data_IF_602447886755
#
_entry.id   IF_602447886755
#
_cell.length_a   1.000
_cell.length_b   1.000
_cell.length_c   1.000
_cell.angle_alpha   90.00
_cell.angle_beta   90.00
_cell.angle_gamma   90.00
#
_symmetry.space_group_name_H-M   'P 1'
#
loop_
_entity.id
_entity.type
_entity.pdbx_description
1 polymer ?
#
# COMPACT_ATOMS: atom_id res chain seq x y z
N UNK A 1 -31.72 22.52 -28.51
CA UNK A 1 -30.69 21.20 -27.71
C UNK A 1 -29.76 21.35 -26.79
N UNK A 2 -29.83 22.79 -25.79
CA UNK A 2 -28.70 22.93 -24.76
C UNK A 2 -28.98 22.54 -23.16
N UNK A 3 -30.51 22.64 -22.78
CA UNK A 3 -31.05 22.13 -22.02
C UNK A 3 -31.10 20.88 -21.00
N UNK A 4 -31.19 19.86 -22.22
CA UNK A 4 -31.19 18.42 -22.36
C UNK A 4 -29.68 18.16 -21.51
N UNK A 5 -28.76 18.37 -21.95
CA UNK A 5 -27.41 17.98 -22.09
C UNK A 5 -26.81 18.54 -20.02
N UNK A 6 -27.23 19.88 -20.10
CA UNK A 6 -26.98 20.24 -19.24
C UNK A 6 -27.56 19.57 -17.99
N UNK A 7 -28.94 19.11 -18.05
CA UNK A 7 -29.62 18.38 -16.81
C UNK A 7 -28.91 17.34 -16.29
N UNK A 8 -28.73 16.38 -17.68
CA UNK A 8 -28.05 15.08 -17.41
C UNK A 8 -26.25 15.27 -16.80
N UNK A 9 -25.55 16.25 -17.51
CA UNK A 9 -24.57 16.29 -16.33
C UNK A 9 -24.67 17.29 -15.05
N UNK A 10 -25.77 17.69 -14.85
CA UNK A 10 -26.20 18.06 -13.33
C UNK A 10 -26.15 16.57 -12.26
N UNK A 11 -27.34 15.84 -12.65
CA UNK A 11 -27.66 14.59 -12.44
C UNK A 11 -26.53 13.10 -12.20
N UNK A 12 -25.73 13.02 -12.78
CA UNK A 12 -24.48 12.23 -13.06
C UNK A 12 -23.45 13.02 -12.49
N UNK A 13 -23.09 14.42 -11.97
CA UNK A 13 -22.44 15.13 -11.03
C UNK A 13 -23.18 15.13 -9.64
N UNK A 14 -24.49 14.88 -9.31
CA UNK A 14 -25.30 14.40 -7.59
C UNK A 14 -25.09 12.86 -7.70
N UNK A 15 -24.87 12.21 -8.80
CA UNK A 15 -24.71 10.75 -8.62
C UNK A 15 -23.53 10.45 -7.86
N UNK A 16 -22.31 10.81 -8.88
CA UNK A 16 -20.98 10.53 -9.00
C UNK A 16 -20.57 11.09 -7.44
N UNK A 17 -20.88 12.28 -6.87
CA UNK A 17 -20.67 13.10 -5.83
C UNK A 17 -21.19 12.32 -4.41
N UNK A 18 -22.24 11.60 -4.32
CA UNK A 18 -22.99 10.91 -3.60
C UNK A 18 -22.14 9.40 -3.78
N UNK A 19 -21.90 8.74 -4.38
CA UNK A 19 -20.74 7.75 -4.35
C UNK A 19 -19.74 7.96 -3.85
N UNK A 20 -19.21 9.12 -3.85
CA UNK A 20 -17.83 9.57 -3.31
C UNK A 20 -17.55 9.48 -1.87
N UNK A 21 -18.79 10.41 -1.78
CA UNK A 21 -18.93 10.58 -0.63
C UNK A 21 -19.69 9.46 0.32
N UNK A 22 -20.41 8.58 -0.02
CA UNK A 22 -20.50 7.36 0.88
C UNK A 22 -19.32 6.32 1.04
N UNK A 23 -18.54 6.30 -0.06
CA UNK A 23 -17.45 5.13 -0.17
C UNK A 23 -15.99 5.79 0.29
N UNK A 24 -16.02 7.11 0.64
CA UNK A 24 -14.72 8.13 1.50
C UNK A 24 -15.06 8.76 2.64
N UNK A 25 -16.22 7.92 3.40
CA UNK A 25 -16.46 8.40 4.56
C UNK A 25 -15.29 8.87 5.33
N UNK A 26 -15.62 9.88 6.23
CA UNK A 26 -14.47 10.90 6.66
C UNK A 26 -13.42 11.38 6.15
N UNK A 27 -13.28 10.80 4.53
CA UNK A 27 -12.01 11.72 4.40
C UNK A 27 -12.72 12.28 2.87
N UNK A 28 -11.78 13.37 2.07
CA UNK A 28 -11.84 14.54 0.98
C UNK A 28 -12.61 13.36 0.17
N UNK A 29 -13.84 13.63 -0.04
CA UNK A 29 -14.50 12.95 -1.56
C UNK A 29 -13.95 13.53 -3.21
N UNK A 30 -13.75 12.90 -3.70
CA UNK A 30 -13.24 12.97 -5.39
C UNK A 30 -14.11 13.95 -5.83
N UNK A 31 -13.72 15.41 -6.76
CA UNK A 31 -15.00 15.99 -7.44
C UNK A 31 -15.04 15.45 -8.32
N UNK A 32 -16.32 15.78 -9.25
CA UNK A 32 -16.73 15.01 -10.65
C UNK A 32 -15.93 15.94 -11.71
N UNK A 33 -15.24 16.97 -11.33
CA UNK A 33 -14.25 17.23 -12.30
C UNK A 33 -13.57 16.73 -12.28
N UNK A 34 -12.44 16.26 -11.40
CA UNK A 34 -11.16 15.41 -11.38
C UNK A 34 -11.38 14.13 -11.70
N UNK A 35 -12.56 13.65 -11.36
CA UNK A 35 -13.05 12.55 -11.61
C UNK A 35 -12.91 12.22 -13.28
N UNK A 36 -13.34 12.98 -13.62
CA UNK A 36 -13.83 13.04 -15.27
C UNK A 36 -12.64 13.14 -15.95
N UNK A 37 -11.70 13.84 -15.28
CA UNK A 37 -10.41 13.58 -15.69
C UNK A 37 -9.54 12.71 -15.73
N UNK A 38 -9.78 12.26 -14.52
CA UNK A 38 -9.35 10.87 -14.55
C UNK A 38 -9.67 9.83 -15.62
N UNK A 39 -11.15 9.68 -15.75
CA UNK A 39 -11.51 8.55 -16.52
C UNK A 39 -11.60 9.31 -18.25
N UNK A 40 -11.33 10.16 -18.89
CA UNK A 40 -10.92 10.85 -19.52
C UNK A 40 -8.84 10.45 -19.89
N UNK A 41 -8.38 10.58 -18.91
CA UNK A 41 -6.68 10.35 -19.11
C UNK A 41 -6.32 8.71 -19.14
N UNK A 42 -7.45 8.16 -18.14
CA UNK A 42 -7.64 6.65 -18.51
C UNK A 42 -7.86 6.06 -19.74
N UNK A 43 -8.49 6.40 -20.43
CA UNK A 43 -9.53 6.11 -21.53
C UNK A 43 -8.34 6.44 -22.77
N UNK A 44 -7.87 7.63 -22.78
CA UNK A 44 -6.51 8.13 -23.44
C UNK A 44 -5.27 6.94 -22.92
N UNK A 45 -4.84 6.26 -22.05
CA UNK A 45 -3.89 5.39 -21.51
C UNK A 45 -4.50 4.13 -22.00
N UNK A 46 -5.22 3.78 -21.69
CA UNK A 46 -5.78 2.49 -22.78
C UNK A 46 -5.77 2.58 -24.11
N UNK A 47 -6.14 3.47 -24.61
CA UNK A 47 -6.07 3.81 -26.24
C UNK A 47 -4.41 3.34 -26.82
N UNK A 48 -3.95 4.17 -25.81
CA UNK A 48 -2.11 3.45 -26.27
C UNK A 48 -1.30 2.81 -25.70
N UNK A 49 -1.81 2.01 -24.79
CA UNK A 49 -1.37 0.32 -24.31
C UNK A 49 0.70 0.38 -24.14
N UNK A 50 0.40 1.27 -23.50
CA UNK A 50 1.87 1.17 -23.08
C UNK A 50 2.48 0.19 -22.79
N UNK A 51 2.17 -0.73 -22.33
CA UNK A 51 2.06 -1.92 -22.13
C UNK A 51 3.04 -2.73 -23.15
N UNK A 52 2.40 -2.62 -24.60
CA UNK A 52 3.03 -3.13 -25.70
C UNK A 52 4.65 -2.55 -26.03
N UNK A 53 5.02 -1.62 -25.35
CA UNK A 53 6.50 -1.45 -25.41
C UNK A 53 7.09 -1.02 -24.08
N UNK A 54 6.34 -1.17 -23.07
CA UNK A 54 7.65 -0.88 -21.47
C UNK A 54 6.86 -1.69 -21.04
N UNK A 55 8.13 -2.45 -20.40
CA UNK A 55 8.14 -3.65 -19.64
C UNK A 55 7.59 -3.34 -17.59
N UNK A 56 7.39 -3.83 -17.04
CA UNK A 56 6.84 -4.09 -15.96
C UNK A 56 8.32 -2.84 -14.78
N UNK A 57 8.94 -3.25 -15.18
CA UNK A 57 10.22 -2.92 -14.41
C UNK A 57 10.87 -1.30 -14.70
N UNK A 58 10.13 -0.94 -16.03
CA UNK A 58 10.40 0.29 -16.53
C UNK A 58 9.94 1.49 -15.81
N UNK A 59 10.37 1.98 -14.85
CA UNK A 59 10.42 3.34 -14.19
C UNK A 59 10.27 4.83 -14.50
N UNK A 60 9.18 5.40 -14.59
CA UNK A 60 9.19 6.88 -14.99
C UNK A 60 9.53 7.32 -13.01
N UNK A 61 9.85 8.57 -13.30
CA UNK A 61 9.95 9.28 -12.40
C UNK A 61 9.14 10.72 -12.27
N UNK A 62 8.62 11.06 -11.76
CA UNK A 62 7.80 12.53 -11.55
C UNK A 62 7.94 12.90 -10.11
N UNK A 63 7.76 14.44 -9.91
CA UNK A 63 7.46 14.99 -8.76
C UNK A 63 5.86 15.87 -8.19
N UNK A 64 5.50 15.26 -7.21
CA UNK A 64 4.23 15.98 -7.13
C UNK A 64 4.56 17.23 -6.43
N UNK A 65 3.89 18.46 -7.39
CA UNK A 65 3.86 19.61 -7.15
C UNK A 65 3.37 20.01 -5.71
N UNK A 66 2.47 19.97 -5.12
CA UNK A 66 2.10 19.93 -3.91
C UNK A 66 3.50 19.74 -2.58
N UNK A 67 3.64 18.74 -2.30
CA UNK A 67 4.14 17.70 -1.70
C UNK A 67 6.12 17.69 -1.94
N UNK A 68 6.56 18.14 -3.28
CA UNK A 68 8.06 17.80 -3.39
C UNK A 68 8.23 16.46 -3.24
N UNK A 69 7.21 15.03 -3.22
CA UNK A 69 7.80 13.68 -3.34
C UNK A 69 7.72 12.86 -4.25
N UNK A 70 8.39 12.91 -4.73
CA UNK A 70 8.92 11.63 -5.56
C UNK A 70 7.80 10.90 -6.11
N UNK A 71 7.06 10.83 -7.45
CA UNK A 71 6.21 9.44 -7.64
C UNK A 71 7.14 8.47 -8.86
N UNK A 72 6.98 7.40 -8.49
CA UNK A 72 7.53 6.19 -9.06
C UNK A 72 6.43 5.35 -10.34
N UNK A 73 6.56 5.63 -11.28
CA UNK A 73 5.24 5.59 -12.37
C UNK A 73 5.90 3.95 -13.03
N UNK A 74 5.34 3.05 -13.26
CA UNK A 74 5.23 1.81 -13.76
C UNK A 74 3.79 1.60 -14.38
N UNK A 75 4.33 1.26 -15.97
CA UNK A 75 2.88 0.34 -16.57
C UNK A 75 3.42 -0.93 -16.60
N UNK A 76 2.31 -1.78 -16.23
CA UNK A 76 1.93 -2.87 -15.86
C UNK A 76 1.32 -3.73 -17.25
N UNK A 77 1.39 -4.49 -17.36
CA UNK A 77 0.80 -5.37 -18.51
C UNK A 77 1.60 -6.13 -19.27
N UNK A 78 2.97 -6.05 -19.49
CA UNK A 78 3.92 -7.25 -21.00
C UNK A 78 3.64 -8.73 -20.88
N UNK A 79 2.85 -9.33 -19.33
CA UNK A 79 2.47 -10.81 -19.29
C UNK A 79 0.99 -10.81 -19.83
N UNK A 80 0.34 -9.48 -20.04
CA UNK A 80 -0.81 -9.91 -20.64
C UNK A 80 -1.76 -10.13 -19.64
N UNK A 81 -1.63 -10.09 -17.81
CA UNK A 81 -2.49 -10.87 -16.74
C UNK A 81 -3.05 -9.48 -16.20
N UNK A 82 -2.26 -8.33 -15.97
CA UNK A 82 -2.94 -7.08 -15.22
C UNK A 82 -2.52 -5.73 -15.84
N UNK A 83 -3.37 -5.22 -16.84
CA UNK A 83 -3.05 -3.89 -17.26
C UNK A 83 -3.37 -2.93 -16.28
N UNK A 84 -2.26 -1.86 -15.96
CA UNK A 84 -2.60 -0.67 -15.05
C UNK A 84 -1.03 -0.17 -15.52
N UNK A 85 -1.63 1.61 -14.25
CA UNK A 85 -0.48 2.15 -14.18
C UNK A 85 -0.53 2.22 -12.59
N UNK A 86 0.83 1.91 -12.25
CA UNK A 86 0.79 1.78 -10.70
C UNK A 86 1.87 3.12 -10.53
N UNK A 87 1.45 3.81 -9.50
CA UNK A 87 2.30 4.91 -9.49
C UNK A 87 2.77 4.77 -7.26
N UNK A 88 4.00 4.73 -7.30
CA UNK A 88 4.15 4.02 -6.03
C UNK A 88 4.74 5.75 -5.77
N UNK A 89 4.41 6.05 -4.08
CA UNK A 89 5.41 7.03 -3.07
C UNK A 89 5.59 6.39 -2.12
N UNK A 90 6.98 7.61 -2.14
CA UNK A 90 7.08 7.26 -0.61
C UNK A 90 8.01 6.20 -0.28
N UNK A 91 9.41 5.96 0.27
CA UNK A 91 10.38 5.36 0.63
C UNK A 91 10.61 3.75 0.69
N UNK A 92 9.51 3.51 1.28
CA UNK A 92 9.03 1.78 1.42
C UNK A 92 8.72 1.45 0.23
N UNK A 93 7.76 2.13 -0.96
CA UNK A 93 7.14 1.63 -1.66
C UNK A 93 7.91 1.21 -3.31
N UNK A 94 8.63 2.47 -3.10
CA UNK A 94 10.05 2.21 -3.95
C UNK A 94 11.04 0.91 -3.63
N UNK A 95 10.95 1.01 -2.10
CA UNK A 95 12.30 0.26 -1.78
C UNK A 95 11.49 -1.38 -2.24
N UNK A 96 9.96 -1.81 -1.65
CA UNK A 96 9.49 -2.91 -2.25
C UNK A 96 9.51 -3.11 -3.45
N UNK A 97 9.30 -2.49 -4.86
CA UNK A 97 9.18 -2.32 -5.84
C UNK A 97 10.19 -2.77 -6.60
N UNK A 98 11.64 -2.22 -5.97
CA UNK A 98 12.86 -3.02 -6.70
C UNK A 98 13.31 -4.29 -5.55
N UNK A 99 12.85 -4.56 -4.56
CA UNK A 99 12.69 -6.43 -4.13
C UNK A 99 12.16 -6.90 -5.10
N UNK A 100 10.66 -6.84 -5.82
CA UNK A 100 10.16 -7.36 -6.55
C UNK A 100 10.97 -8.01 -7.64
N UNK A 101 11.42 -6.33 -8.42
CA UNK A 101 12.42 -6.37 -9.92
C UNK A 101 13.20 -6.98 -9.69
N UNK A 102 14.18 -7.21 -8.65
CA UNK A 102 15.38 -8.02 -8.08
C UNK A 102 15.03 -9.38 -8.25
N UNK A 103 13.72 -9.71 -7.93
CA UNK A 103 13.05 -10.98 -7.96
C UNK A 103 13.39 -11.52 -6.46
N UNK A 104 13.58 -10.57 -5.43
CA UNK A 104 13.64 -11.11 -3.70
C UNK A 104 12.50 -11.35 -3.69
N UNK A 105 12.33 -12.58 -2.78
CA UNK A 105 11.16 -12.69 -2.01
C UNK A 105 10.16 -11.94 -1.32
N UNK A 106 9.15 -11.72 -1.52
CA UNK A 106 8.35 -10.59 -0.77
C UNK A 106 7.46 -11.46 0.20
N UNK A 107 6.30 -10.96 0.65
CA UNK A 107 5.51 -11.52 1.43
C UNK A 107 4.15 -10.48 1.24
N UNK A 108 2.99 -10.82 1.08
CA UNK A 108 1.62 -10.14 1.51
C UNK A 108 1.54 -9.39 2.65
N UNK A 109 2.27 -9.61 2.86
CA UNK A 109 2.55 -8.61 4.88
C UNK A 109 3.58 -7.47 4.64
N UNK A 110 4.62 -7.89 3.51
CA UNK A 110 5.47 -6.43 3.16
C UNK A 110 4.60 -5.81 1.85
N UNK A 111 3.74 -6.00 1.15
CA UNK A 111 2.63 -5.04 0.28
C UNK A 111 2.01 -4.68 1.11
N UNK A 112 1.38 -5.10 2.17
CA UNK A 112 0.15 -4.51 3.06
C UNK A 112 1.11 -3.41 3.57
N UNK A 113 2.61 -3.56 4.39
CA UNK A 113 2.95 -2.50 5.53
C UNK A 113 3.97 -1.55 4.42
N UNK A 114 4.06 -1.94 3.10
CA UNK A 114 5.03 -0.86 2.61
C UNK A 114 4.65 0.09 1.29
N UNK A 115 3.20 -0.56 0.73
CA UNK A 115 2.47 -0.02 -0.46
C UNK A 115 1.63 1.36 0.20
N UNK A 116 2.38 2.46 -0.85
CA UNK A 116 1.51 3.71 -0.52
C UNK A 116 1.89 4.03 -1.80
N UNK A 117 0.34 4.55 -2.87
CA UNK A 117 0.31 5.08 -4.13
C UNK A 117 -1.19 5.34 -4.71
N UNK A 118 -1.15 5.57 -6.17
CA UNK A 118 -2.42 5.34 -6.22
C UNK A 118 -1.82 4.38 -7.76
N UNK A 119 -2.90 3.92 -8.41
CA UNK A 119 -3.26 2.82 -9.25
C UNK A 119 -4.32 4.01 -10.21
N UNK A 120 -4.23 3.53 -11.65
CA UNK A 120 -5.14 3.17 -12.62
C UNK A 120 -5.14 1.62 -12.92
N UNK A 121 -6.27 0.91 -13.03
CA UNK A 121 -6.11 -0.76 -13.69
C UNK A 121 -7.51 -0.34 -14.80
N UNK A 122 -6.91 -1.54 -15.80
CA UNK A 122 -8.05 -2.07 -16.77
C UNK A 122 -8.45 -2.91 -16.33
N UNK A 123 -9.67 -3.01 -16.32
CA UNK A 123 -10.63 -4.35 -16.13
C UNK A 123 -11.57 -4.67 -16.58
N UNK A 124 -11.98 -5.60 -16.85
CA UNK A 124 -13.13 -6.43 -17.49
C UNK A 124 -14.28 -6.12 -16.84
N UNK A 125 -15.53 -6.45 -17.24
CA UNK A 125 -16.92 -6.11 -16.63
C UNK A 125 -17.31 -7.71 -16.25
N UNK A 126 -16.14 -8.40 -15.72
CA UNK A 126 -16.09 -9.50 -15.06
C UNK A 126 -15.54 -9.08 -13.57
N UNK A 127 -14.39 -7.91 -13.79
CA UNK A 127 -13.44 -7.84 -12.25
C UNK A 127 -14.11 -7.24 -11.76
N UNK A 128 -14.76 -5.94 -12.64
CA UNK A 128 -16.07 -4.80 -11.73
C UNK A 128 -16.73 -5.25 -10.67
N UNK A 129 -16.50 -4.43 -9.29
CA UNK A 129 -17.05 -4.69 -8.00
C UNK A 129 -18.41 -3.62 -8.79
N UNK A 130 -19.40 -4.08 -7.92
CA UNK A 130 -20.99 -3.21 -8.15
C UNK A 130 -20.98 -1.76 -8.06
N UNK A 131 -19.84 -1.44 -6.82
CA UNK A 131 -19.62 -0.06 -6.56
C UNK A 131 -18.61 0.61 -8.11
N UNK A 132 -17.35 0.13 -8.51
CA UNK A 132 -16.80 0.17 -9.57
C UNK A 132 -18.02 0.50 -10.96
N UNK A 133 -18.90 -0.28 -11.06
CA UNK A 133 -19.75 -0.19 -12.11
C UNK A 133 -20.78 0.68 -11.97
N UNK A 134 -21.27 1.02 -10.70
CA UNK A 134 -22.06 2.49 -10.28
C UNK A 134 -21.15 3.60 -10.83
N UNK A 135 -19.90 3.47 -10.66
CA UNK A 135 -19.29 4.81 -11.21
C UNK A 135 -19.11 5.08 -12.22
N UNK A 136 -18.88 3.90 -13.39
CA UNK A 136 -18.55 3.56 -14.35
C UNK A 136 -19.56 4.14 -15.64
N UNK A 137 -21.07 3.51 -14.86
CA UNK A 137 -22.00 4.52 -15.64
C UNK A 137 -22.12 5.49 -15.54
N UNK A 138 -21.88 6.43 -14.43
CA UNK A 138 -22.13 7.76 -13.56
C UNK A 138 -21.75 8.47 -14.67
N UNK A 139 -20.15 7.68 -15.12
CA UNK A 139 -18.95 8.41 -16.35
C UNK A 139 -19.45 7.84 -17.82
N UNK A 140 -20.43 7.56 -17.87
CA UNK A 140 -20.89 7.43 -19.36
C UNK A 140 -19.95 6.17 -19.80
N UNK A 141 -19.38 5.20 -19.75
CA UNK A 141 -18.48 3.96 -19.60
C UNK A 141 -19.30 2.72 -19.65
N UNK A 142 -19.79 2.49 -19.90
CA UNK A 142 -20.88 1.48 -20.06
C UNK A 142 -20.58 0.59 -20.95
N UNK A 143 -20.39 -0.71 -20.29
CA UNK A 143 -20.59 -2.40 -20.91
C UNK A 143 -20.41 -2.08 -22.39
N UNK A 144 -19.56 -2.60 -22.99
CA UNK A 144 -18.98 -3.19 -24.12
C UNK A 144 -18.78 -4.60 -24.33
N UNK A 145 -19.15 -5.51 -24.23
CA UNK A 145 -18.70 -6.84 -23.49
C UNK A 145 -17.44 -7.11 -23.99
N UNK A 146 -16.35 -7.68 -23.42
CA UNK A 146 -15.31 -7.73 -23.92
C UNK A 146 -14.14 -6.66 -24.05
N UNK A 147 -14.77 -5.43 -23.44
CA UNK A 147 -14.02 -4.41 -23.52
C UNK A 147 -13.55 -4.03 -21.79
N UNK A 148 -12.11 -3.72 -21.58
CA UNK A 148 -11.74 -3.11 -20.64
C UNK A 148 -12.15 -1.77 -19.80
N UNK A 149 -12.14 -1.25 -19.19
CA UNK A 149 -12.80 0.03 -18.33
C UNK A 149 -11.65 0.14 -17.48
N UNK A 150 -11.36 1.82 -17.46
CA UNK A 150 -10.29 2.09 -16.28
C UNK A 150 -11.48 2.42 -14.54
N UNK A 151 -10.01 1.60 -13.64
CA UNK A 151 -10.65 2.03 -11.99
C UNK A 151 -9.82 2.41 -11.84
N UNK A 152 -10.03 3.33 -10.20
CA UNK A 152 -8.88 3.85 -9.95
C UNK A 152 -8.90 3.16 -8.09
N UNK A 153 -7.26 3.20 -7.83
CA UNK A 153 -7.24 3.05 -6.43
C UNK A 153 -6.28 3.52 -5.84
N UNK A 154 -6.48 3.79 -4.47
CA UNK A 154 -5.32 4.27 -3.82
C UNK A 154 -4.94 2.98 -2.59
N UNK A 155 -3.60 2.94 -2.97
CA UNK A 155 -2.75 2.38 -1.46
C UNK A 155 -2.61 2.98 -0.50
N UNK A 156 -2.88 2.50 0.71
CA UNK A 156 -2.10 3.23 2.11
C UNK A 156 -1.68 2.22 3.05
N UNK A 157 -0.77 1.69 3.41
CA UNK A 157 0.32 1.22 4.61
C UNK A 157 -0.93 0.44 5.49
N UNK A 158 -1.24 -0.55 5.60
CA UNK A 158 -2.44 -1.08 6.70
C UNK A 158 -3.66 -1.45 5.98
N UNK A 159 -4.08 -1.16 5.13
CA UNK A 159 -5.27 -0.99 4.32
C UNK A 159 -5.10 -2.05 2.84
N UNK A 160 -6.81 -2.49 2.72
CA UNK A 160 -6.64 -2.76 1.48
C UNK A 160 -7.18 -1.77 0.00
N UNK A 161 -6.53 -1.93 -0.91
CA UNK A 161 -6.89 -0.96 -2.09
C UNK A 161 -8.26 -0.60 -1.78
N UNK A 162 -8.42 0.77 -2.37
CA UNK A 162 -9.76 1.95 -1.80
C UNK A 162 -9.71 2.67 -2.96
N UNK A 163 -10.85 3.41 -2.89
CA UNK A 163 -11.50 4.44 -3.89
C UNK A 163 -10.39 5.48 -3.86
N UNK A 164 -10.01 6.62 -4.45
CA UNK A 164 -9.02 7.87 -4.53
C UNK A 164 -9.47 8.77 -3.62
N UNK A 165 -8.72 9.73 -3.20
CA UNK A 165 -9.50 10.79 -2.64
C UNK A 165 -9.25 11.75 -3.73
N UNK A 166 -9.44 13.11 -3.15
CA UNK A 166 -9.20 14.35 -4.69
C UNK A 166 -7.59 14.90 -4.04
N UNK A 167 -7.04 14.55 -3.43
CA UNK A 167 -5.52 14.83 -3.34
C UNK A 167 -4.63 13.06 -3.81
N UNK A 168 -4.94 12.19 -3.60
CA UNK A 168 -4.84 11.08 -4.23
C UNK A 168 -5.01 11.06 -5.65
N UNK A 169 -6.12 11.57 -6.44
CA UNK A 169 -6.66 11.30 -7.62
C UNK A 169 -5.61 12.97 -8.63
N UNK A 170 -5.83 13.60 -8.10
CA UNK A 170 -4.14 15.05 -8.34
C UNK A 170 -3.41 14.14 -8.70
N UNK A 171 -2.69 13.34 -7.98
CA UNK A 171 -1.21 13.14 -7.96
C UNK A 171 -1.05 11.95 -9.07
N UNK A 172 -2.20 11.03 -9.45
CA UNK A 172 -3.02 10.30 -10.45
C UNK A 172 -2.99 10.79 -12.26
N UNK A 173 -3.51 11.77 -11.56
CA UNK A 173 -3.77 13.15 -13.15
C UNK A 173 -2.69 13.53 -13.88
N UNK A 174 -2.21 13.37 -12.48
CA UNK A 174 -0.94 14.71 -13.11
C UNK A 174 0.41 13.63 -13.77
N UNK A 175 0.65 12.14 -12.70
CA UNK A 175 1.26 11.03 -13.11
C UNK A 175 0.68 10.59 -14.73
N UNK A 176 -0.58 10.68 -14.91
CA UNK A 176 -1.54 10.42 -16.51
C UNK A 176 -0.75 11.42 -17.16
N UNK A 177 -1.03 12.68 -17.17
CA UNK A 177 -0.15 13.47 -18.25
C UNK A 177 0.84 13.08 -18.39
N UNK A 178 1.88 12.69 -17.75
CA UNK A 178 3.76 12.85 -17.87
C UNK A 178 3.40 11.72 -18.60
N UNK A 179 3.15 10.22 -18.12
CA UNK A 179 3.15 9.20 -18.77
C UNK A 179 2.98 9.36 -20.50
N UNK A 180 1.12 9.36 -20.91
CA UNK A 180 1.11 10.33 -22.00
C UNK A 180 1.91 11.20 -22.79
N UNK A 181 2.38 11.94 -22.47
CA UNK A 181 3.60 12.53 -23.06
C UNK A 181 4.54 12.23 -23.37
N UNK A 182 5.33 10.89 -22.54
CA UNK A 182 5.87 10.44 -22.70
C UNK A 182 6.02 9.66 -23.70
N UNK A 183 5.05 8.53 -24.10
CA UNK A 183 3.98 7.48 -24.93
C UNK A 183 4.17 8.67 -26.20
N UNK A 184 3.53 10.05 -26.50
CA UNK A 184 3.44 10.90 -27.79
C UNK A 184 5.15 11.10 -28.11
N UNK A 185 5.99 11.00 -27.03
CA UNK A 185 7.35 11.52 -27.05
C UNK A 185 7.73 10.22 -27.86
N UNK A 186 7.75 9.38 -27.39
CA UNK A 186 8.45 7.95 -27.77
C UNK A 186 8.01 7.50 -29.03
N UNK A 187 6.80 8.02 -29.29
CA UNK A 187 6.80 7.57 -30.71
C UNK A 187 6.60 8.68 -31.89
N UNK A 188 7.82 9.77 -31.32
CA UNK A 188 8.35 10.47 -31.98
C UNK A 188 9.45 9.94 -32.43
N UNK A 189 10.44 9.65 -31.77
CA UNK A 189 11.46 9.77 -31.30
C UNK A 189 12.10 8.22 -31.50
N UNK A 190 11.31 7.27 -32.12
CA UNK A 190 11.62 5.86 -32.67
C UNK A 190 12.64 5.18 -31.38
N UNK A 191 12.90 4.44 -31.39
CA UNK A 191 13.94 3.33 -30.44
C UNK A 191 15.26 4.16 -29.81
N UNK A 192 14.35 4.43 -29.10
CA UNK A 192 15.26 5.08 -27.40
C UNK A 192 15.70 4.63 -26.11
N UNK A 193 15.88 3.74 -25.89
CA UNK A 193 16.02 3.17 -24.86
C UNK A 193 16.65 4.04 -23.54
N UNK A 194 15.90 4.31 -22.76
CA UNK A 194 15.81 5.15 -21.70
C UNK A 194 16.39 4.45 -20.74
N UNK A 195 16.42 3.40 -20.10
CA UNK A 195 16.70 2.47 -19.44
C UNK A 195 17.90 1.79 -19.45
N UNK A 196 18.69 1.91 -20.38
CA UNK A 196 20.37 1.31 -20.45
C UNK A 196 20.95 1.28 -19.62
N UNK A 197 20.94 2.52 -18.69
CA UNK A 197 21.80 2.24 -17.27
C UNK A 197 21.39 1.88 -16.40
N UNK A 198 21.64 0.96 -16.07
CA UNK A 198 21.74 0.64 -14.38
C UNK A 198 21.00 1.98 -13.69
N UNK A 199 19.80 1.97 -12.69
CA UNK A 199 19.68 2.98 -11.73
C UNK A 199 19.73 4.11 -12.25
N UNK A 200 19.29 4.54 -13.95
CA UNK A 200 18.99 5.82 -14.35
C UNK A 200 17.78 5.49 -15.13
N UNK A 201 16.48 6.62 -14.74
CA UNK A 201 15.36 6.46 -14.85
C UNK A 201 15.01 7.97 -15.54
N UNK A 202 13.90 7.94 -16.77
CA UNK A 202 13.30 8.87 -17.15
C UNK A 202 12.57 9.88 -16.47
N UNK A 203 12.98 11.28 -15.73
CA UNK A 203 12.31 12.18 -14.98
C UNK A 203 11.86 12.77 -15.73
N UNK A 204 10.58 13.17 -15.89
CA UNK A 204 9.83 13.85 -16.53
C UNK A 204 9.18 15.21 -15.41
N UNK A 205 9.98 16.12 -16.20
CA UNK A 205 9.26 17.65 -15.73
C UNK A 205 8.53 18.38 -16.57
N UNK A 206 7.31 18.87 -16.08
CA UNK A 206 6.74 19.85 -16.69
C UNK A 206 7.40 21.13 -17.11
N UNK A 207 7.44 21.43 -17.99
CA UNK A 207 7.46 22.44 -18.85
C UNK A 207 7.42 24.13 -18.22
N UNK A 208 8.16 24.91 -17.74
CA UNK A 208 7.83 25.63 -16.84
C UNK A 208 6.87 26.62 -17.40
N UNK A 209 6.46 26.84 -18.58
CA UNK A 209 5.40 27.66 -19.76
C UNK A 209 4.31 27.04 -19.75
N UNK A 210 4.28 25.57 -19.36
CA UNK A 210 2.97 24.69 -20.07
C UNK A 210 2.34 24.65 -18.69
N UNK A 211 1.34 25.43 -18.60
CA UNK A 211 0.04 25.50 -17.14
C UNK A 211 -0.80 24.52 -17.47
N UNK A 212 -0.96 23.79 -18.31
CA UNK A 212 -1.76 22.65 -18.63
C UNK A 212 -1.07 21.23 -18.26
N UNK A 213 -0.06 21.04 -18.48
CA UNK A 213 0.60 20.01 -17.85
C UNK A 213 0.80 19.01 -19.16
N UNK A 214 0.40 19.36 -20.14
CA UNK A 214 0.40 18.72 -21.31
C UNK A 214 2.03 18.36 -22.03
N UNK A 215 2.88 19.06 -21.89
CA UNK A 215 4.50 19.06 -22.27
C UNK A 215 5.33 18.62 -21.17
N UNK A 216 6.23 18.27 -21.19
CA UNK A 216 7.09 17.16 -20.67
C UNK A 216 8.45 17.84 -21.05
N UNK A 217 9.81 17.69 -20.09
CA UNK A 217 11.30 17.49 -20.71
C UNK A 217 11.70 16.59 -19.87
N UNK A 218 12.11 15.30 -20.53
CA UNK A 218 12.77 14.08 -19.81
C UNK A 218 14.12 14.34 -19.58
N UNK A 219 14.33 14.18 -18.71
CA UNK A 219 15.74 13.96 -17.88
C UNK A 219 16.37 12.56 -17.85
N UNK A 220 17.44 12.19 -17.82
CA UNK A 220 17.78 10.80 -17.47
C UNK A 220 18.63 11.21 -16.12
N UNK A 221 17.90 10.64 -14.86
CA UNK A 221 18.24 10.75 -13.55
C UNK A 221 18.63 9.40 -12.50
N UNK A 222 19.93 9.35 -11.97
CA UNK A 222 19.63 8.24 -10.78
C UNK A 222 18.94 8.47 -9.58
N UNK A 223 18.05 7.96 -9.59
CA UNK A 223 16.62 7.54 -8.87
C UNK A 223 17.59 7.58 -7.34
N UNK A 224 17.05 9.04 -7.03
CA UNK A 224 16.97 9.35 -5.44
C UNK A 224 16.97 8.11 -4.58
N UNK A 225 17.78 7.44 -3.66
CA UNK A 225 17.97 6.72 -2.84
C UNK A 225 16.73 7.37 -1.63
N UNK A 226 15.78 7.01 -1.76
CA UNK A 226 14.80 7.75 -0.33
C UNK A 226 15.58 6.95 0.70
N UNK A 227 15.57 8.52 2.15
CA UNK A 227 16.12 8.31 3.23
C UNK A 227 15.79 7.11 3.82
N UNK A 228 16.41 6.17 4.65
CA UNK A 228 15.95 4.75 5.38
C UNK A 228 15.64 5.81 6.41
N UNK A 229 14.02 5.81 6.87
CA UNK A 229 14.04 5.72 7.77
C UNK A 229 14.54 4.86 9.21
N UNK A 230 15.61 5.24 10.17
CA UNK A 230 16.15 4.53 10.92
C UNK A 230 14.89 3.73 12.52
N UNK A 231 14.93 2.76 12.29
CA UNK A 231 13.94 2.36 13.15
C UNK A 231 14.46 2.98 14.44
N UNK A 232 13.10 3.22 15.71
CA UNK A 232 13.81 3.76 16.82
C UNK A 232 13.10 3.17 17.97
N UNK A 233 13.67 3.21 19.12
CA UNK A 233 12.76 2.32 19.91
C UNK A 233 11.60 3.11 20.63
N UNK A 234 10.79 1.89 20.94
CA UNK A 234 9.28 2.51 20.74
C UNK A 234 9.24 2.82 22.34
N UNK A 235 8.59 4.82 22.43
CA UNK A 235 8.47 5.03 24.09
C UNK A 235 7.20 4.45 24.31
N UNK A 236 7.28 3.87 25.30
CA UNK A 236 6.34 3.09 26.10
C UNK A 236 5.86 4.15 27.65
N UNK A 237 4.58 4.13 27.68
CA UNK A 237 4.45 5.04 28.72
C UNK A 237 4.68 3.81 29.84
N UNK A 238 5.47 4.48 31.16
CA UNK A 238 5.26 3.59 32.38
C UNK A 238 4.01 3.07 33.14
N UNK A 239 3.11 3.84 33.34
CA UNK A 239 2.14 3.56 33.52
C UNK A 239 1.47 1.90 32.57
N UNK A 240 1.57 2.42 31.02
CA UNK A 240 1.33 0.75 30.48
C UNK A 240 1.53 -0.51 31.59
N UNK A 241 3.17 -0.28 31.11
CA UNK A 241 3.79 -1.67 32.15
C UNK A 241 3.30 -1.78 33.47
N UNK A 242 3.22 -0.70 34.23
CA UNK A 242 2.76 -1.03 35.70
C UNK A 242 0.81 -1.27 35.93
N UNK A 243 0.63 -0.80 34.89
CA UNK A 243 -0.79 -1.23 34.89
C UNK A 243 -0.92 -2.47 34.37
N UNK A 244 -0.39 -2.98 33.69
CA UNK A 244 -0.12 -5.06 33.36
C UNK A 244 0.42 -5.34 34.08
N UNK A 245 1.57 -5.37 34.58
CA UNK A 245 2.50 -6.54 34.99
C UNK A 245 2.06 -6.29 36.68
N UNK A 246 2.35 -7.61 37.58
CA UNK A 246 2.49 -6.85 39.02
C UNK A 246 3.72 -6.75 39.17
N UNK A 247 4.21 -6.36 40.60
CA UNK A 247 5.01 -6.35 41.14
C UNK A 247 6.30 -6.78 41.06
N UNK A 248 5.83 -8.51 41.12
CA UNK A 248 7.18 -9.43 41.28
C UNK A 248 6.38 -10.30 40.17
N UNK A 249 7.10 -10.84 39.04
CA UNK A 249 7.50 -11.77 38.58
C UNK A 249 8.46 -12.53 38.63
N UNK A 250 9.22 -14.25 38.27
CA UNK A 250 9.96 -14.83 38.38
C UNK A 250 10.42 -15.09 36.92
N UNK A 251 12.35 -14.59 36.67
CA UNK A 251 12.09 -14.62 35.96
C UNK A 251 12.56 -16.00 34.97
N UNK A 252 12.08 -16.25 34.04
CA UNK A 252 12.43 -17.66 32.87
C UNK A 252 11.78 -17.76 32.14
N UNK A 253 12.64 -18.90 31.06
CA UNK A 253 12.34 -19.22 30.00
C UNK A 253 12.43 -18.44 28.72
N UNK A 254 12.26 -18.53 27.45
CA UNK A 254 12.00 -17.61 26.67
C UNK A 254 10.68 -17.71 26.32
N UNK A 255 10.23 -16.41 25.06
CA UNK A 255 9.24 -15.95 24.72
C UNK A 255 9.55 -15.97 23.43
N UNK A 256 8.43 -16.38 22.12
CA UNK A 256 8.87 -16.22 20.82
C UNK A 256 7.79 -14.84 20.79
N UNK A 257 8.08 -14.08 19.72
CA UNK A 257 7.09 -12.99 19.62
C UNK A 257 7.41 -12.58 17.77
N UNK A 258 6.35 -12.66 17.11
CA UNK A 258 6.30 -11.95 15.75
C UNK A 258 4.92 -11.10 15.26
N UNK A 259 4.94 -10.12 14.21
CA UNK A 259 3.59 -9.82 13.76
C UNK A 259 3.60 -9.74 12.46
N UNK A 260 2.60 -9.88 11.74
CA UNK A 260 1.81 -10.42 10.61
C UNK A 260 0.91 -9.18 10.14
N UNK A 261 0.44 -9.41 9.11
CA UNK A 261 -0.64 -9.25 8.20
C UNK A 261 -1.64 -10.57 8.04
N UNK A 262 -3.00 -10.37 7.57
CA UNK A 262 -3.96 -11.58 7.08
C UNK A 262 -4.61 -10.75 6.56
N UNK A 263 -5.48 -11.91 5.60
CA UNK A 263 -6.42 -11.39 4.45
C UNK A 263 -7.52 -11.01 5.13
N UNK A 264 -8.02 -10.79 6.10
CA UNK A 264 -9.23 -10.40 6.75
C UNK A 264 -9.26 -8.75 6.65
N UNK A 265 -10.50 -8.41 6.17
CA UNK A 265 -10.76 -6.98 5.98
C UNK A 265 -11.58 -6.42 7.14
N UNK A 266 -11.00 -5.17 7.76
CA UNK A 266 -11.46 -4.48 8.71
C UNK A 266 -11.92 -3.46 8.81
N UNK A 267 -13.52 -3.34 9.07
CA UNK A 267 -14.01 -1.46 9.15
C UNK A 267 -15.67 -1.58 8.31
N UNK A 268 -16.22 -0.46 8.66
CA UNK A 268 -17.53 -0.69 7.99
C UNK A 268 -17.72 -0.85 6.21
N UNK A 269 -19.17 -0.98 6.12
CA UNK A 269 -18.93 -1.35 4.81
C UNK A 269 -18.79 -0.09 3.69
N UNK A 270 -18.83 1.19 4.08
CA UNK A 270 -17.96 1.81 3.03
C UNK A 270 -17.14 2.84 3.25
N UNK A 271 -16.38 2.59 4.23
CA UNK A 271 -15.04 2.80 4.81
C UNK A 271 -13.82 1.87 4.39
N UNK A 272 -12.50 2.59 3.96
CA UNK A 272 -11.59 2.01 3.46
C UNK A 272 -11.32 0.88 4.27
N UNK A 273 -10.98 -0.44 3.56
CA UNK A 273 -10.92 -1.29 4.72
C UNK A 273 -9.18 -1.81 5.23
N UNK A 274 -9.12 -1.64 6.57
CA UNK A 274 -8.09 -2.21 7.01
C UNK A 274 -7.53 -3.36 6.99
N UNK A 275 -6.39 -3.80 7.17
CA UNK A 275 -5.62 -4.97 7.19
C UNK A 275 -5.76 -5.36 8.63
N UNK A 276 -6.71 -6.66 9.25
CA UNK A 276 -6.30 -7.00 10.45
C UNK A 276 -4.49 -7.69 10.81
N UNK A 277 -3.87 -6.52 11.71
CA UNK A 277 -2.80 -6.73 12.22
C UNK A 277 -2.47 -7.51 13.34
N UNK A 278 -1.64 -8.87 13.29
CA UNK A 278 -1.64 -9.55 14.50
C UNK A 278 -0.28 -9.41 15.05
N UNK A 279 -0.32 -8.87 16.41
CA UNK A 279 0.83 -9.81 17.56
C UNK A 279 0.93 -10.68 18.34
N UNK A 280 1.53 -11.75 17.64
CA UNK A 280 1.36 -13.14 18.34
C UNK A 280 2.54 -13.24 19.14
N UNK A 281 2.39 -14.14 20.70
CA UNK A 281 3.48 -14.30 21.40
C UNK A 281 3.44 -15.85 22.08
N UNK A 282 4.41 -16.91 22.01
CA UNK A 282 4.15 -18.02 22.14
C UNK A 282 5.49 -18.60 23.49
N UNK A 283 4.94 -18.88 24.31
CA UNK A 283 6.36 -19.91 24.73
C UNK A 283 7.18 -20.93 24.19
N UNK A 284 8.51 -20.44 24.26
CA UNK A 284 8.92 -20.85 22.94
C UNK A 284 9.85 -22.20 23.69
N UNK A 285 9.23 -22.50 24.76
CA UNK A 285 9.64 -24.12 25.14
C UNK A 285 8.58 -25.26 25.21
N UNK A 286 7.27 -24.94 25.58
CA UNK A 286 5.97 -25.30 26.03
C UNK A 286 5.27 -25.24 24.55
N UNK A 287 5.77 -23.83 23.46
CA UNK A 287 4.50 -24.09 22.53
C UNK A 287 3.13 -23.16 22.44
N UNK A 288 2.70 -23.07 23.77
CA UNK A 288 1.74 -22.34 24.36
C UNK A 288 1.76 -21.24 23.80
N UNK A 289 0.58 -20.49 23.06
CA UNK A 289 0.31 -19.63 22.67
C UNK A 289 -0.26 -18.64 23.74
N UNK A 290 -0.27 -17.04 23.53
CA UNK A 290 -0.89 -16.23 24.25
C UNK A 290 -1.83 -15.41 23.77
N UNK A 291 -3.04 -15.05 24.28
CA UNK A 291 -3.57 -13.83 23.74
C UNK A 291 -3.15 -12.98 22.62
N UNK A 292 -3.32 -13.07 21.43
CA UNK A 292 -2.83 -11.98 20.25
C UNK A 292 -3.98 -10.88 20.58
N UNK A 293 -2.39 -9.76 20.33
CA UNK A 293 -2.79 -8.54 20.22
C UNK A 293 -3.58 -8.00 19.21
N UNK A 294 -4.52 -7.72 18.79
CA UNK A 294 -5.27 -6.74 17.09
C UNK A 294 -4.23 -5.67 16.86
N UNK A 295 -4.22 -5.46 16.06
CA UNK A 295 -3.83 -3.98 15.88
C UNK A 295 -4.66 -3.35 14.86
N UNK A 296 -4.60 -1.80 15.36
CA UNK A 296 -5.04 -0.95 13.89
C UNK A 296 -3.58 -0.56 12.98
N UNK A 297 -4.61 0.15 11.64
CA UNK A 297 -3.13 0.64 10.69
C UNK A 297 -1.94 1.78 10.92
N UNK A 298 -2.95 2.39 12.46
CA UNK A 298 -2.55 3.62 13.03
C UNK A 298 -1.42 3.19 14.13
N UNK A 299 -1.47 1.68 14.53
CA UNK A 299 -0.74 1.23 15.78
C UNK A 299 1.04 1.34 15.13
N UNK A 300 1.62 1.70 16.13
CA UNK A 300 3.27 1.19 14.97
C UNK A 300 3.23 -0.06 15.73
N UNK A 301 4.14 -0.53 14.94
CA UNK A 301 4.38 -2.19 15.48
C UNK A 301 4.81 -2.68 16.71
N UNK A 302 5.97 -1.41 17.09
CA UNK A 302 6.63 -1.43 18.78
C UNK A 302 5.16 -1.64 19.61
N UNK A 303 4.43 -0.74 19.50
CA UNK A 303 3.40 -0.72 20.78
C UNK A 303 2.68 -1.79 20.67
N UNK A 304 2.51 -2.59 19.28
CA UNK A 304 1.63 -3.73 19.22
C UNK A 304 2.26 -4.90 19.34
N UNK A 305 3.58 -4.84 19.74
CA UNK A 305 4.35 -5.97 20.01
C UNK A 305 4.62 -5.70 21.53
N UNK A 306 4.76 -4.52 22.11
CA UNK A 306 5.10 -4.37 23.35
C UNK A 306 3.63 -4.85 24.14
N UNK A 307 2.74 -4.73 23.55
CA UNK A 307 1.17 -5.08 24.63
C UNK A 307 1.12 -6.18 24.64
N UNK A 308 1.55 -7.25 23.69
CA UNK A 308 1.22 -8.54 23.06
C UNK A 308 2.48 -9.01 24.18
N UNK A 309 3.60 -8.85 23.91
CA UNK A 309 4.52 -9.42 25.04
C UNK A 309 4.14 -9.16 26.93
N UNK A 310 4.07 -7.24 27.22
CA UNK A 310 3.41 -7.37 28.43
C UNK A 310 1.73 -8.31 28.92
N UNK A 311 0.52 -8.86 27.63
CA UNK A 311 -0.13 -9.21 28.13
C UNK A 311 0.47 -10.62 28.29
N UNK A 312 1.17 -11.30 27.33
CA UNK A 312 1.86 -12.57 27.46
C UNK A 312 2.92 -12.78 28.98
N UNK A 313 3.16 -12.17 29.33
CA UNK A 313 4.33 -12.17 30.56
C UNK A 313 2.78 -12.10 31.78
N UNK A 314 2.11 -10.94 31.93
CA UNK A 314 0.96 -10.91 32.88
C UNK A 314 0.05 -12.56 32.88
N UNK A 315 -0.38 -13.04 31.82
CA UNK A 315 -0.98 -14.21 32.23
C UNK A 315 -0.19 -15.45 31.90
N UNK A 316 1.07 -15.66 31.37
CA UNK A 316 2.03 -16.67 32.15
C UNK A 316 2.64 -16.52 33.44
N UNK A 317 2.61 -15.74 33.92
CA UNK A 317 3.15 -15.16 35.20
C UNK A 317 4.53 -15.18 35.57
N UNK A 318 5.26 -14.72 34.39
CA UNK A 318 6.99 -14.07 34.20
C UNK A 318 7.08 -13.47 33.28
N UNK A 319 8.49 -13.07 33.84
CA UNK A 319 9.41 -12.16 32.36
C UNK A 319 10.04 -13.11 32.25
N UNK A 320 10.44 -13.30 30.66
CA UNK A 320 11.24 -13.93 29.82
C UNK A 320 12.97 -13.75 30.39
N UNK A 321 13.45 -14.66 30.20
CA UNK A 321 15.22 -14.33 29.83
C UNK A 321 15.49 -13.79 28.67
N UNK A 322 14.92 -14.01 27.74
CA UNK A 322 14.82 -14.25 26.31
C UNK A 322 13.86 -13.66 25.64
N UNK A 323 13.61 -12.81 24.90
CA UNK A 323 12.45 -12.83 23.70
C UNK A 323 13.11 -13.16 22.31
N UNK A 324 12.68 -14.14 21.66
CA UNK A 324 13.24 -14.23 20.10
C UNK A 324 12.02 -13.60 18.93
N UNK A 325 12.66 -12.87 18.49
CA UNK A 325 12.07 -12.27 16.99
C UNK A 325 12.94 -12.71 15.77
N UNK A 326 12.04 -12.37 14.95
CA UNK A 326 12.45 -12.81 13.33
C UNK A 326 13.04 -11.34 12.76
N UNK A 327 12.82 -10.66 12.87
CA UNK A 327 13.13 -8.76 12.20
C UNK A 327 14.14 -8.40 12.74
N UNK A 328 15.45 -7.87 12.42
CA UNK A 328 16.20 -7.22 13.41
C UNK A 328 16.04 -5.79 13.55
N UNK A 329 14.60 -5.20 12.91
CA UNK A 329 13.80 -3.81 13.31
C UNK A 329 13.11 -4.12 14.68
N UNK A 330 12.30 -5.27 15.13
CA UNK A 330 11.97 -5.74 16.46
C UNK A 330 12.85 -5.79 17.64
N UNK A 331 14.11 -5.85 17.56
CA UNK A 331 14.80 -6.06 18.06
C UNK A 331 14.98 -4.29 19.02
N UNK A 332 15.26 -3.67 17.64
CA UNK A 332 15.47 -1.77 18.17
C UNK A 332 13.57 -0.94 18.75
N UNK A 333 12.86 -1.69 18.03
CA UNK A 333 11.66 -1.13 18.13
C UNK A 333 11.15 -1.79 20.04
N UNK A 334 11.83 -2.53 20.39
CA UNK A 334 11.49 -3.30 21.95
C UNK A 334 12.75 -3.15 23.07
N UNK A 335 13.76 -2.40 22.23
CA UNK A 335 15.02 -2.37 22.83
C UNK A 335 14.44 -1.42 24.34
N UNK A 336 13.81 -0.22 24.67
CA UNK A 336 13.02 0.65 25.23
C UNK A 336 12.28 -0.81 26.59
N UNK A 337 11.49 -1.39 25.89
CA UNK A 337 10.87 -2.77 26.73
C UNK A 337 11.75 -3.15 27.55
N UNK A 338 12.73 -3.58 26.92
CA UNK A 338 13.80 -4.91 27.15
C UNK A 338 14.50 -4.53 28.50
N UNK A 339 15.00 -3.08 28.53
CA UNK A 339 15.69 -2.65 29.23
C UNK A 339 14.75 -1.67 30.91
N UNK A 340 13.82 -1.58 30.82
CA UNK A 340 12.67 -1.24 31.63
C UNK A 340 12.38 -2.75 32.28
N UNK A 341 12.02 -3.58 31.40
CA UNK A 341 11.60 -5.10 32.32
C UNK A 341 13.18 -6.32 32.53
N UNK A 342 14.00 -5.90 32.27
CA UNK A 342 15.40 -6.60 32.34
C UNK A 342 15.09 -7.78 30.90
N UNK A 343 14.41 -8.05 30.09
CA UNK A 343 14.70 -9.00 29.25
C UNK A 343 16.09 -8.94 27.81
N UNK A 344 16.50 -10.25 27.54
CA UNK A 344 17.17 -9.96 26.26
C UNK A 344 16.32 -10.52 25.01
N UNK A 345 16.98 -9.04 24.03
CA UNK A 345 16.10 -9.69 22.59
C UNK A 345 16.97 -10.25 21.58
N UNK A 346 16.77 -11.17 21.23
CA UNK A 346 17.57 -12.03 20.00
C UNK A 346 16.78 -12.46 18.85
N UNK A 347 17.20 -11.96 17.64
CA UNK A 347 16.86 -12.23 16.26
C UNK A 347 17.31 -13.82 15.57
N UNK A 348 16.32 -14.59 15.07
CA UNK A 348 16.26 -15.66 15.26
C UNK A 348 16.40 -16.02 13.86
N UNK A 349 15.98 -16.96 13.07
CA UNK A 349 15.73 -17.24 11.36
C UNK A 349 14.38 -18.11 11.52
N UNK A 350 14.20 -18.68 12.84
CA UNK A 350 12.67 -18.79 12.71
C UNK A 350 12.65 -19.10 14.40
N UNK A 351 10.95 -19.28 14.28
CA UNK A 351 10.00 -18.99 15.02
C UNK A 351 8.98 -20.41 15.61
N UNK A 352 10.01 -21.59 15.84
CA UNK A 352 9.16 -23.04 15.67
C UNK A 352 7.84 -22.83 16.41
N UNK A 353 7.51 -22.72 17.34
CA UNK A 353 6.53 -22.41 18.07
C UNK A 353 5.28 -21.39 17.71
N UNK A 354 5.88 -20.07 16.90
CA UNK A 354 5.00 -19.46 16.60
C UNK A 354 4.65 -19.41 15.12
N UNK A 355 5.38 -19.96 14.88
CA UNK A 355 5.33 -20.50 12.53
C UNK A 355 4.70 -21.83 12.41
N UNK A 356 4.22 -22.26 13.48
CA UNK A 356 2.97 -23.65 13.73
C UNK A 356 1.75 -23.00 13.97
N UNK A 357 1.76 -21.59 14.91
CA UNK A 357 0.72 -21.51 15.17
C UNK A 357 0.22 -20.33 14.36
N UNK A 358 1.03 -19.91 13.66
CA UNK A 358 0.47 -18.34 12.45
C UNK A 358 0.22 -19.49 11.27
N UNK A 359 0.92 -20.53 10.91
CA UNK A 359 0.32 -21.03 9.81
C UNK A 359 -1.20 -21.69 10.17
N UNK A 360 -1.64 -22.53 11.23
CA UNK A 360 -3.07 -22.58 11.69
C UNK A 360 -4.02 -21.25 11.90
N UNK A 361 -3.47 -20.32 11.76
CA UNK A 361 -4.17 -19.03 12.41
C UNK A 361 -4.64 -18.69 10.88
N UNK A 362 -3.37 -18.23 10.26
CA UNK A 362 -3.67 -17.73 8.67
C UNK A 362 -4.64 -18.83 7.58
N UNK A 363 -4.54 -20.13 8.22
CA UNK A 363 -5.48 -20.77 7.54
C UNK A 363 -7.13 -21.18 8.22
N UNK A 364 -7.18 -20.11 9.35
CA UNK A 364 -8.73 -20.25 9.68
C UNK A 364 -9.21 -18.85 9.47
N UNK A 365 -8.42 -17.73 9.23
CA UNK A 365 -9.01 -16.18 8.72
C UNK A 365 -8.42 -15.75 7.44
N UNK A 366 -7.83 -16.63 6.69
CA UNK A 366 -7.34 -16.01 5.21
C UNK A 366 -5.85 -15.83 5.27
N UNK A 367 -5.26 -16.44 4.41
CA UNK A 367 -3.67 -16.18 3.95
C UNK A 367 -3.64 -14.83 2.95
N UNK A 368 -3.39 -13.84 3.64
CA UNK A 368 -2.87 -12.51 3.14
C UNK A 368 -2.47 -12.45 1.71
N UNK A 369 -1.54 -13.78 1.10
CA UNK A 369 -1.04 -14.42 0.06
C UNK A 369 -1.90 -14.97 -0.90
N UNK A 370 -3.28 -15.03 -0.94
CA UNK A 370 -4.05 -15.29 -1.86
C UNK A 370 -4.43 -13.79 -2.62
N UNK A 371 -3.94 -12.89 -2.88
CA UNK A 371 -4.52 -11.46 -3.81
C UNK A 371 -4.91 -11.79 -5.21
N UNK A 372 -5.57 -13.01 -5.10
CA UNK A 372 -6.72 -13.34 -6.35
C UNK A 372 -7.78 -12.34 -6.54
N UNK A 373 -8.03 -11.92 -5.55
CA UNK A 373 -9.46 -11.15 -5.65
C UNK A 373 -9.05 -9.24 -5.72
N UNK A 374 -8.15 -9.23 -6.41
CA UNK A 374 -7.53 -7.92 -6.30
C UNK A 374 -8.61 -7.32 -7.92
#
# INVERSE_FOLDING_TARGET
MSNSESDGAAARAKESRRFFEKQLAGEQPLSFETAGQLFRLGMQLLAVQPWEFLEDQDLFLMQDGESGEICYCSTMGALGEVFSLQVYTGAESYRFFRRIAAGKPTSAGDFYSSMRGVSVEFVTAREQTPPDRELLEAFGHLKKRGKRAPIFRALRPGYHPWYVTEGEAKILVYCLQGILAFCRHAAEMGDIDYWEKEDVFPFLVPKAEDKTHEHFEIRLVKAPEPPVAAPRAEELDESLISGILPEYLPKRGALEADHFFTGAKIGEQNERKACLRIAMVSDGDSGVAFQPELGKPEDSTGQLLARALLGAMRDGRFVPSEVRVRHKEFKILLSGLSEKIGFGVRVTKSLPALDHLKDHFLAMVGDPGEISDW
#
